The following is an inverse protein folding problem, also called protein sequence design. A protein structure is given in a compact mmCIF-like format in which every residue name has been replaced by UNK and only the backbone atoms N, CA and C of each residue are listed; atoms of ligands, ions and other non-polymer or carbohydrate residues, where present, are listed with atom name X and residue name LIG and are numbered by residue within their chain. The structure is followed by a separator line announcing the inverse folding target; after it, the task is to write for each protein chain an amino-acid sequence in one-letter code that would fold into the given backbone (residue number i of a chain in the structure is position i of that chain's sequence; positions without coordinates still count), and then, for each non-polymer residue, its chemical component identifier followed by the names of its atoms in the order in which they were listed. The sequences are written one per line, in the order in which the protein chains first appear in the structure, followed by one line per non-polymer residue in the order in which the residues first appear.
data_IF_396530366386
#
_entry.id   IF_396530366386
#
_cell.length_a   1.000
_cell.length_b   1.000
_cell.length_c   1.000
_cell.angle_alpha   90.00
_cell.angle_beta   90.00
_cell.angle_gamma   90.00
#
_symmetry.space_group_name_H-M   'P 1'
#
loop_
_entity.id
_entity.type
_entity.pdbx_description
1 polymer ?
#
# COMPACT_ATOMS: atom_id res chain seq x y z
N UNK A 1 18.59 -28.14 -16.61
CA UNK A 1 18.36 -28.15 -15.05
C UNK A 1 18.89 -26.81 -14.94
N UNK A 2 20.15 -25.89 -15.05
CA UNK A 2 21.07 -25.22 -14.71
C UNK A 2 19.82 -23.38 -15.23
N UNK A 3 19.30 -23.85 -16.68
CA UNK A 3 18.28 -22.48 -17.00
C UNK A 3 16.89 -22.62 -16.22
N UNK A 4 16.49 -23.73 -15.75
CA UNK A 4 15.20 -23.69 -15.15
C UNK A 4 15.39 -22.93 -13.61
N UNK A 5 16.51 -23.28 -13.28
CA UNK A 5 17.24 -22.91 -11.77
C UNK A 5 17.05 -21.48 -11.70
N UNK A 6 17.81 -20.86 -13.00
CA UNK A 6 18.35 -19.47 -13.00
C UNK A 6 16.40 -18.65 -12.99
N UNK A 7 15.75 -19.19 -14.07
CA UNK A 7 14.51 -18.52 -14.10
C UNK A 7 13.88 -18.60 -13.12
N UNK A 8 13.66 -19.88 -12.08
CA UNK A 8 12.83 -19.79 -11.24
C UNK A 8 13.21 -18.83 -9.95
N UNK A 9 14.76 -18.98 -9.92
CA UNK A 9 15.59 -17.63 -9.16
C UNK A 9 15.33 -16.68 -9.57
N UNK A 10 15.31 -16.15 -10.51
CA UNK A 10 14.44 -14.30 -11.15
C UNK A 10 13.14 -14.06 -11.27
N UNK A 11 12.51 -15.22 -10.64
CA UNK A 11 10.98 -15.59 -10.53
C UNK A 11 10.44 -15.08 -9.09
N UNK A 12 11.24 -15.68 -8.40
CA UNK A 12 11.47 -15.36 -6.98
C UNK A 12 12.19 -13.95 -6.30
N UNK A 13 12.77 -13.80 -6.59
CA UNK A 13 13.24 -12.47 -6.89
C UNK A 13 11.96 -11.21 -7.03
N UNK A 14 11.89 -11.32 -8.08
CA UNK A 14 10.60 -10.57 -9.04
C UNK A 14 9.79 -10.26 -7.64
N UNK A 15 8.84 -11.97 -7.29
CA UNK A 15 8.03 -12.10 -6.62
C UNK A 15 8.15 -11.16 -4.99
N UNK A 16 9.58 -11.46 -4.65
CA UNK A 16 9.81 -10.66 -3.20
C UNK A 16 10.12 -9.29 -3.12
N UNK A 17 10.33 -8.94 -4.49
CA UNK A 17 10.44 -6.95 -4.68
C UNK A 17 8.81 -6.65 -4.39
N UNK A 18 8.22 -7.84 -5.98
CA UNK A 18 6.51 -6.72 -5.65
C UNK A 18 6.27 -7.05 -4.30
N UNK A 19 6.34 -8.24 -3.71
CA UNK A 19 5.59 -8.45 -2.78
C UNK A 19 5.49 -7.14 -1.53
N UNK A 20 7.54 -7.11 -0.96
CA UNK A 20 7.61 -5.80 -0.50
C UNK A 20 7.28 -4.71 -0.52
N UNK A 21 7.08 -4.41 -2.30
CA UNK A 21 6.64 -2.85 -2.36
C UNK A 21 5.10 -2.86 -2.16
N UNK A 22 4.44 -3.80 -2.17
CA UNK A 22 2.90 -3.97 -2.42
C UNK A 22 2.77 -3.68 -0.76
N UNK A 23 3.22 -4.59 0.06
CA UNK A 23 2.58 -4.91 1.72
C UNK A 23 3.17 -4.32 2.51
N UNK A 24 4.88 -4.54 2.52
CA UNK A 24 5.44 -4.02 3.43
C UNK A 24 6.06 -2.87 3.11
N UNK A 25 6.49 -1.85 2.33
CA UNK A 25 6.34 -0.73 1.62
C UNK A 25 5.68 0.37 2.25
N UNK A 26 5.73 1.01 3.35
CA UNK A 26 4.99 2.00 3.37
C UNK A 26 5.59 3.76 2.84
N UNK A 27 4.31 4.19 2.03
CA UNK A 27 4.25 5.18 1.36
C UNK A 27 3.85 6.22 2.27
N UNK A 28 5.15 7.48 2.63
CA UNK A 28 4.46 8.35 3.28
C UNK A 28 3.61 9.13 3.40
N UNK A 29 2.39 9.80 4.30
CA UNK A 29 1.53 10.54 3.61
C UNK A 29 2.17 11.61 3.14
N UNK A 30 3.12 12.02 3.48
CA UNK A 30 3.72 13.30 2.57
C UNK A 30 3.58 13.12 0.97
N UNK A 31 3.75 11.93 0.79
CA UNK A 31 3.79 11.84 -0.60
C UNK A 31 2.19 12.14 -1.53
N UNK A 32 0.96 12.16 -0.59
CA UNK A 32 -0.25 12.95 -0.74
C UNK A 32 -0.23 14.53 -1.21
N UNK A 33 -0.27 14.30 -2.28
CA UNK A 33 -0.48 16.05 -2.84
C UNK A 33 -1.44 16.13 -3.43
N UNK A 34 -2.45 15.27 -3.01
CA UNK A 34 -4.23 15.39 -3.04
C UNK A 34 -4.59 16.14 -2.10
N UNK A 35 -4.24 15.75 -0.82
CA UNK A 35 -4.94 15.60 0.50
C UNK A 35 -5.86 14.79 0.52
N UNK A 36 -5.94 13.54 -0.12
CA UNK A 36 -6.63 12.74 0.17
C UNK A 36 -6.84 11.87 1.46
N UNK A 37 -5.85 12.03 2.20
CA UNK A 37 -5.58 11.18 3.26
C UNK A 37 -6.60 12.04 4.42
N UNK A 38 -6.23 13.56 4.39
CA UNK A 38 -6.99 14.73 5.37
C UNK A 38 -8.23 14.64 5.13
N UNK A 39 -8.55 14.55 3.98
CA UNK A 39 -10.15 14.72 3.70
C UNK A 39 -10.48 13.41 4.04
N UNK A 40 -10.64 12.43 3.61
CA UNK A 40 -11.17 11.26 3.79
C UNK A 40 -10.96 10.24 4.98
N UNK A 41 -10.09 10.68 6.17
CA UNK A 41 -9.66 10.39 7.38
C UNK A 41 -10.72 10.30 8.13
N UNK A 42 -11.26 11.41 8.13
CA UNK A 42 -12.48 11.96 8.83
C UNK A 42 -13.82 10.88 8.81
N UNK A 43 -13.90 10.02 7.36
CA UNK A 43 -15.10 8.88 7.51
C UNK A 43 -14.24 7.63 7.87
N UNK A 44 -12.97 7.19 8.01
CA UNK A 44 -12.51 6.03 8.63
C UNK A 44 -12.33 5.77 9.82
N UNK A 45 -11.84 4.49 10.57
CA UNK A 45 -11.91 4.20 11.28
C UNK A 45 -11.53 4.83 12.40
N UNK A 46 -11.40 5.89 13.78
CA UNK A 46 -9.52 6.75 14.51
C UNK A 46 -8.79 5.85 14.74
N UNK A 47 -9.15 4.83 14.88
CA UNK A 47 -8.07 3.50 15.63
C UNK A 47 -7.29 3.39 14.66
N UNK A 48 -7.22 3.27 13.25
CA UNK A 48 -6.73 3.03 12.03
C UNK A 48 -6.21 4.19 11.58
N UNK A 49 -6.75 5.51 11.55
CA UNK A 49 -6.12 6.82 11.45
C UNK A 49 -5.10 6.54 12.26
N UNK A 50 -5.22 6.88 13.56
CA UNK A 50 -3.53 6.62 14.57
C UNK A 50 -2.75 6.29 13.78
N UNK A 51 -3.31 4.55 13.70
CA UNK A 51 -2.21 4.13 13.11
C UNK A 51 -1.12 4.01 12.32
N UNK A 52 -2.10 4.44 11.51
CA UNK A 52 -1.37 5.14 9.58
C UNK A 52 -0.70 6.61 10.37
N UNK A 53 -1.18 7.64 10.99
CA UNK A 53 -0.74 8.63 11.31
C UNK A 53 0.82 8.13 12.20
N UNK A 54 0.88 7.76 12.83
CA UNK A 54 1.67 6.97 14.05
C UNK A 54 2.84 6.14 13.01
N UNK A 55 2.73 5.70 12.18
CA UNK A 55 3.32 5.26 10.74
C UNK A 55 3.96 6.01 9.87
N UNK A 56 3.35 7.21 10.23
CA UNK A 56 3.80 8.28 9.10
C UNK A 56 3.60 7.88 7.68
N UNK A 57 2.35 7.07 7.49
CA UNK A 57 2.35 6.35 6.22
C UNK A 57 1.43 5.36 6.04
N UNK A 58 0.86 4.53 4.76
CA UNK A 58 0.71 3.51 4.20
C UNK A 58 1.15 2.77 3.50
N UNK A 59 0.70 1.41 3.60
CA UNK A 59 1.26 0.76 2.35
C UNK A 59 0.29 0.83 0.87
N UNK A 60 1.39 0.58 0.06
CA UNK A 60 -0.01 0.49 -1.52
C UNK A 60 -0.90 0.19 -1.14
N UNK A 61 -1.33 -1.22 -0.97
CA UNK A 61 -2.23 -2.12 -0.59
C UNK A 61 -3.35 -1.43 0.17
N UNK A 62 -2.90 -0.50 1.17
CA UNK A 62 -4.00 0.17 2.03
C UNK A 62 -4.29 1.37 1.72
N UNK A 63 -3.21 2.24 0.75
CA UNK A 63 -3.53 3.15 0.04
C UNK A 63 -4.67 2.85 -1.32
N UNK A 64 -4.44 1.61 -1.62
CA UNK A 64 -5.52 1.52 -2.88
C UNK A 64 -6.54 1.20 -2.38
N UNK A 65 -6.77 0.61 -1.44
CA UNK A 65 -8.13 0.01 -0.55
C UNK A 65 -8.96 1.50 0.21
N UNK A 66 -8.12 1.91 0.90
CA UNK A 66 -8.37 3.58 1.39
C UNK A 66 -9.12 4.64 0.41
N UNK A 67 -8.76 4.37 -0.83
CA UNK A 67 -8.86 5.12 -1.95
C UNK A 67 -10.25 4.50 -2.43
N UNK A 68 -10.69 3.37 -2.79
CA UNK A 68 -11.87 2.62 -3.09
C UNK A 68 -12.70 2.75 -2.46
N UNK A 69 -13.08 2.42 -1.29
CA UNK A 69 -13.62 3.03 -0.06
C UNK A 69 -14.27 4.27 -0.06
N UNK A 70 -13.43 4.98 0.09
CA UNK A 70 -14.25 6.70 0.13
C UNK A 70 -14.45 6.93 -1.29
N UNK A 71 -13.48 6.84 -2.11
CA UNK A 71 -13.92 7.76 -3.41
C UNK A 71 -14.03 7.01 -4.75
N UNK A 72 -14.53 5.46 -4.43
CA UNK A 72 -15.41 4.54 -5.33
C UNK A 72 -16.19 3.93 -4.98
N UNK A 73 -17.27 4.51 -3.83
CA UNK A 73 -18.14 3.40 -3.30
C UNK A 73 -18.77 2.53 -4.44
N UNK A 74 -19.18 1.32 -4.31
CA UNK A 74 -20.29 0.27 -5.36
C UNK A 74 -21.51 1.11 -5.13
N UNK A 75 -21.92 1.17 -6.60
CA UNK A 75 -23.02 1.69 -6.67
C UNK A 75 -24.83 1.41 -6.09
#
# INVERSE_FOLDING_TARGET
MIIILGVLLLLSLFFNIWFWDHYMRVIPLSADKSSMFAIASSCENPRWVQEVESRGGMTRKEWADFVDRNFNPPK
#
